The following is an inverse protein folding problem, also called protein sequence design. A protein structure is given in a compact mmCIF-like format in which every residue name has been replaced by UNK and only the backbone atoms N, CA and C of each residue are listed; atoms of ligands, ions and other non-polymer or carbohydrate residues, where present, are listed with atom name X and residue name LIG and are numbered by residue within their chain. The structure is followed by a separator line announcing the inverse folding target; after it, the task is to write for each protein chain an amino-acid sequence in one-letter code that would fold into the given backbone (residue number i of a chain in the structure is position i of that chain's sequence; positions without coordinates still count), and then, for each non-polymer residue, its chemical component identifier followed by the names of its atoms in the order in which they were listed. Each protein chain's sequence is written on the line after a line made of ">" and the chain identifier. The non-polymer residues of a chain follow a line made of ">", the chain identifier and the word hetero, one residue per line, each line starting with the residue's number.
data_IF_372162000157
#
_entry.id   IF_372162000157
#
_cell.length_a   1.000
_cell.length_b   1.000
_cell.length_c   1.000
_cell.angle_alpha   90.00
_cell.angle_beta   90.00
_cell.angle_gamma   90.00
#
_symmetry.space_group_name_H-M   'P 1'
#
loop_
_entity.id
_entity.type
_entity.pdbx_description
1 polymer ?
#
# COMPACT_ATOMS: atom_id res chain seq x y z
N UNK A 1 -5.15 23.79 2.93
CA UNK A 1 -6.22 24.38 4.07
C UNK A 1 -7.36 24.23 4.02
N UNK A 2 -8.26 24.48 2.40
CA UNK A 2 -9.11 24.84 2.07
C UNK A 2 -9.74 23.39 2.05
N UNK A 3 -9.66 22.14 2.43
CA UNK A 3 -9.70 21.02 1.79
C UNK A 3 -10.56 20.47 3.18
N UNK A 4 -9.96 20.78 4.53
CA UNK A 4 -10.26 20.43 5.86
C UNK A 4 -11.05 20.41 6.51
N UNK A 5 -12.42 21.28 6.01
CA UNK A 5 -14.03 21.45 6.14
C UNK A 5 -14.47 20.46 5.93
N UNK A 6 -14.18 19.14 4.58
CA UNK A 6 -14.75 18.57 3.48
C UNK A 6 -13.97 17.39 4.19
N UNK A 7 -13.07 17.31 4.47
CA UNK A 7 -12.46 16.02 4.70
C UNK A 7 -12.73 15.64 6.88
N UNK A 8 -13.31 16.47 7.30
CA UNK A 8 -13.89 15.96 8.77
C UNK A 8 -14.97 16.12 8.55
N UNK A 9 -15.79 16.43 7.72
CA UNK A 9 -17.55 16.58 7.46
C UNK A 9 -17.21 14.89 7.20
N UNK A 10 -16.62 14.65 5.98
CA UNK A 10 -16.41 13.39 5.12
C UNK A 10 -16.33 12.04 6.17
N UNK A 11 -15.24 12.27 7.40
CA UNK A 11 -14.82 11.07 8.07
C UNK A 11 -15.88 11.48 9.61
N UNK A 12 -16.53 12.34 9.68
CA UNK A 12 -17.97 12.40 10.48
C UNK A 12 -19.30 11.44 10.22
N UNK A 13 -19.07 12.02 8.69
CA UNK A 13 -19.89 10.97 8.21
C UNK A 13 -19.88 9.39 7.84
N UNK A 14 -18.82 8.71 7.72
CA UNK A 14 -18.19 7.59 8.36
C UNK A 14 -18.38 7.20 8.91
N UNK A 15 -17.84 7.46 10.79
CA UNK A 15 -18.23 7.36 11.63
C UNK A 15 -19.59 6.94 12.34
N UNK A 16 -20.17 7.83 11.74
CA UNK A 16 -21.54 7.49 11.67
C UNK A 16 -22.82 6.18 10.91
N UNK A 17 -22.10 6.21 9.91
CA UNK A 17 -22.34 5.58 8.75
C UNK A 17 -21.19 4.37 8.76
N UNK A 18 -20.39 3.59 9.94
CA UNK A 18 -19.22 2.63 9.06
C UNK A 18 -19.18 1.52 7.96
N UNK A 19 -18.21 2.05 6.98
CA UNK A 19 -18.14 1.62 5.93
C UNK A 19 -18.37 -0.53 6.11
N UNK A 20 -18.72 -1.16 5.67
CA UNK A 20 -18.96 -2.43 5.62
C UNK A 20 -17.81 -3.53 4.70
N UNK A 21 -17.79 -4.35 4.54
CA UNK A 21 -16.73 -5.06 3.25
C UNK A 21 -17.86 -5.97 2.28
N UNK A 22 -17.90 -5.78 1.20
CA UNK A 22 -18.44 -7.01 0.42
C UNK A 22 -18.15 -7.88 0.61
N UNK A 23 -19.28 -8.97 0.66
CA UNK A 23 -19.76 -10.62 0.77
C UNK A 23 -19.02 -11.33 -0.59
N UNK A 24 -18.45 -12.00 -0.52
CA UNK A 24 -18.38 -13.07 -1.69
C UNK A 24 -18.92 -14.37 -1.66
N UNK A 25 -18.98 -15.32 -2.71
CA UNK A 25 -19.41 -16.68 -2.38
C UNK A 25 -18.15 -17.49 -2.35
N UNK A 26 -16.96 -17.18 -2.63
CA UNK A 26 -15.96 -17.84 -2.44
C UNK A 26 -14.70 -17.43 -2.32
N UNK A 27 -13.53 -17.64 -1.81
CA UNK A 27 -12.17 -17.38 -1.94
C UNK A 27 -12.22 -17.47 -3.71
N UNK A 28 -12.21 -17.69 -4.20
CA UNK A 28 -12.09 -18.00 -5.95
C UNK A 28 -12.64 -16.48 -6.36
N UNK A 29 -13.50 -15.97 -5.87
CA UNK A 29 -14.44 -14.86 -6.43
C UNK A 29 -13.49 -13.68 -5.47
N UNK A 30 -12.73 -13.68 -4.45
CA UNK A 30 -11.74 -12.65 -4.04
C UNK A 30 -10.73 -12.99 -5.28
N UNK A 31 -10.31 -14.45 -5.23
CA UNK A 31 -8.64 -14.42 -6.09
C UNK A 31 -9.17 -13.84 -7.51
N UNK A 32 -10.17 -13.74 -8.18
CA UNK A 32 -10.59 -13.56 -9.44
C UNK A 32 -11.37 -12.13 -9.06
N UNK A 33 -11.21 -10.91 -7.81
CA UNK A 33 -11.11 -9.78 -7.77
C UNK A 33 -9.66 -9.39 -7.80
N UNK A 34 -8.71 -10.14 -6.91
CA UNK A 34 -7.43 -9.32 -6.61
C UNK A 34 -6.91 -9.30 -8.24
N UNK A 35 -6.76 -10.35 -8.93
CA UNK A 35 -5.90 -10.30 -10.22
C UNK A 35 -6.81 -9.18 -11.44
N UNK A 36 -8.17 -8.95 -10.99
CA UNK A 36 -8.72 -7.92 -11.84
C UNK A 36 -8.01 -6.24 -11.56
N UNK A 37 -7.91 -6.34 -10.62
CA UNK A 37 -7.12 -5.17 -9.72
C UNK A 37 -5.65 -5.03 -10.37
N UNK A 38 -5.07 -6.61 -10.11
CA UNK A 38 -3.51 -6.76 -10.21
C UNK A 38 -3.29 -7.57 -11.61
N UNK A 39 -3.38 -7.35 -12.54
CA UNK A 39 -3.37 -8.37 -14.15
C UNK A 39 -2.21 -9.13 -13.63
N UNK A 40 -0.55 -8.45 -12.77
CA UNK A 40 0.87 -9.13 -12.66
C UNK A 40 0.54 -10.03 -12.20
N UNK A 41 -0.86 -10.43 -11.23
CA UNK A 41 -1.17 -11.55 -10.07
C UNK A 41 -1.02 -13.17 -10.90
N UNK A 42 -0.29 -13.90 -10.71
CA UNK A 42 -0.49 -15.46 -11.43
C UNK A 42 -1.62 -16.02 -10.40
N UNK A 43 -2.85 -16.57 -11.37
CA UNK A 43 -3.83 -18.08 -10.22
C UNK A 43 -3.62 -17.90 -9.22
N UNK A 44 -2.38 -18.59 -8.77
CA UNK A 44 -1.80 -19.30 -7.58
C UNK A 44 -1.62 -18.17 -6.33
N UNK A 45 -0.89 -17.06 -6.84
CA UNK A 45 -0.28 -15.97 -6.14
C UNK A 45 -1.56 -15.23 -5.73
N UNK A 46 -2.63 -15.40 -6.68
CA UNK A 46 -4.33 -14.40 -5.97
C UNK A 46 -5.03 -15.82 -5.15
N UNK A 47 -4.97 -17.11 -5.48
CA UNK A 47 -5.58 -18.10 -4.46
C UNK A 47 -4.97 -17.90 -3.45
N UNK A 48 -3.42 -17.91 -3.04
CA UNK A 48 -2.47 -17.76 -2.00
C UNK A 48 -3.79 -16.35 -1.03
N UNK A 49 -2.98 -15.63 -1.58
CA UNK A 49 -3.38 -13.64 -0.98
C UNK A 49 -5.07 -13.88 -0.94
N UNK A 50 -6.18 -14.32 -1.62
CA UNK A 50 -7.32 -14.65 -0.95
C UNK A 50 -7.50 -15.16 0.25
N UNK A 51 -7.05 -17.02 0.02
CA UNK A 51 -7.35 -17.51 1.97
C UNK A 51 -6.48 -16.79 3.03
N UNK A 52 -5.30 -15.98 3.03
CA UNK A 52 -4.81 -15.25 3.84
C UNK A 52 -5.97 -13.79 4.30
N UNK A 53 -6.03 -13.20 3.50
CA UNK A 53 -6.58 -11.88 3.21
C UNK A 53 -8.05 -11.75 3.15
N UNK A 54 -8.55 -13.01 3.36
CA UNK A 54 -10.15 -13.40 3.76
C UNK A 54 -10.48 -14.32 4.59
N UNK A 55 -11.73 -14.53 5.08
CA UNK A 55 -12.34 -15.27 5.90
C UNK A 55 -13.40 -15.73 5.79
N UNK A 56 -13.80 -17.42 6.21
CA UNK A 56 -15.28 -17.58 5.91
C UNK A 56 -16.18 -17.18 7.25
N UNK A 57 -17.40 -16.72 6.83
CA UNK A 57 -18.10 -16.71 7.68
C UNK A 57 -18.81 -17.90 8.32
N UNK A 58 -19.85 -18.33 9.04
CA UNK A 58 -20.55 -19.34 9.46
C UNK A 58 -22.05 -19.35 8.73
N UNK A 59 -22.28 -18.74 8.18
CA UNK A 59 -23.39 -18.03 6.64
C UNK A 59 -22.65 -19.06 5.43
N UNK A 60 -21.50 -19.09 6.00
CA UNK A 60 -20.55 -20.19 4.41
C UNK A 60 -20.21 -18.92 3.38
N UNK A 61 -20.40 -17.46 3.54
CA UNK A 61 -19.86 -16.07 2.51
C UNK A 61 -18.40 -16.37 2.99
N UNK A 62 -17.78 -15.64 2.22
CA UNK A 62 -16.00 -14.76 2.48
C UNK A 62 -16.58 -13.21 2.35
N UNK A 63 -15.41 -12.78 3.51
CA UNK A 63 -15.44 -11.50 3.60
C UNK A 63 -13.94 -11.12 3.84
N UNK A 64 -13.27 -10.24 3.55
CA UNK A 64 -11.80 -9.52 3.67
C UNK A 64 -11.81 -9.73 5.27
N UNK A 65 -10.91 -10.32 5.92
CA UNK A 65 -10.45 -10.41 7.31
C UNK A 65 -9.83 -8.93 7.78
N UNK A 66 -9.67 -7.86 7.22
CA UNK A 66 -9.58 -6.64 8.35
C UNK A 66 -10.98 -6.05 8.57
N UNK A 67 -10.08 -5.20 9.51
CA UNK A 67 -11.64 -4.47 10.11
C UNK A 67 -11.92 -3.80 8.81
N UNK A 68 -13.41 -3.12 8.81
CA UNK A 68 -13.68 -2.53 7.64
C UNK A 68 -13.27 -0.56 8.05
N UNK A 69 -13.58 -0.82 9.72
CA UNK A 69 -12.82 0.91 9.64
C UNK A 69 -11.67 1.64 9.06
N UNK A 70 -10.98 0.44 8.76
CA UNK A 70 -9.75 0.98 7.93
C UNK A 70 -10.16 1.42 7.18
N UNK A 71 -11.21 1.54 6.02
CA UNK A 71 -11.44 2.19 4.80
C UNK A 71 -12.29 3.65 5.17
N UNK A 72 -12.36 3.78 6.79
CA UNK A 72 -12.64 5.65 7.43
C UNK A 72 -11.47 6.52 7.26
N UNK A 73 -12.08 7.85 6.38
CA UNK A 73 -10.80 8.31 6.24
C UNK A 73 -10.04 8.87 7.06
N UNK A 74 -8.66 9.16 7.30
CA UNK A 74 -7.85 9.82 8.31
C UNK A 74 -8.83 11.26 8.05
N UNK A 75 -9.08 11.93 9.44
CA UNK A 75 -9.03 13.19 9.19
C UNK A 75 -7.49 13.79 9.59
N UNK A 76 -6.59 13.69 9.48
CA UNK A 76 -5.34 14.40 9.74
C UNK A 76 -4.89 14.65 8.33
N UNK A 77 -4.92 15.96 7.71
CA UNK A 77 -4.54 16.09 6.21
C UNK A 77 -2.90 15.65 6.62
N UNK A 78 -2.40 14.80 5.57
CA UNK A 78 -1.25 13.87 5.36
C UNK A 78 -0.04 15.84 5.12
N UNK A 79 0.48 16.20 6.13
CA UNK A 79 1.64 17.41 5.48
C UNK A 79 2.84 16.92 5.13
N UNK A 80 3.81 16.92 3.76
CA UNK A 80 4.55 16.32 3.21
C UNK A 80 6.04 16.91 4.17
N UNK A 81 5.68 18.45 4.68
CA UNK A 81 6.96 18.91 5.45
C UNK A 81 7.11 18.57 6.57
N UNK A 82 6.07 18.37 7.07
CA UNK A 82 6.34 17.49 8.39
C UNK A 82 6.97 16.12 8.52
N UNK A 83 6.35 15.38 7.33
CA UNK A 83 6.88 13.89 7.10
C UNK A 83 8.76 13.92 7.08
N UNK A 84 8.81 14.92 5.53
CA UNK A 84 10.33 15.20 5.32
C UNK A 84 10.96 15.70 6.22
N UNK A 85 10.50 16.39 7.49
CA UNK A 85 11.46 16.95 8.62
C UNK A 85 11.82 15.63 9.66
N UNK A 86 10.87 14.79 9.75
CA UNK A 86 10.91 13.27 10.55
C UNK A 86 12.10 12.66 9.58
N UNK A 87 11.90 12.74 8.50
CA UNK A 87 12.69 11.42 7.69
C UNK A 87 13.96 12.23 7.81
N UNK A 88 14.35 13.52 7.73
CA UNK A 88 16.16 13.77 8.26
C UNK A 88 16.78 13.87 9.19
N UNK A 89 15.94 13.32 9.83
CA UNK A 89 16.48 13.03 11.46
C UNK A 89 17.08 11.50 11.45
N UNK A 90 16.09 10.62 10.35
CA UNK A 90 16.64 9.01 10.18
C UNK A 90 18.24 8.89 10.13
N UNK A 91 18.75 8.21 11.12
CA UNK A 91 20.94 8.05 10.44
C UNK A 91 19.97 6.58 10.62
N UNK A 92 19.66 5.77 10.59
CA UNK A 92 19.84 4.32 10.54
C UNK A 92 19.90 4.18 9.15
N UNK A 93 20.11 3.41 8.11
CA UNK A 93 20.21 2.80 6.92
C UNK A 93 18.62 2.41 6.19
N UNK A 94 18.58 3.25 5.40
CA UNK A 94 17.15 3.22 4.63
C UNK A 94 17.60 2.49 3.21
N UNK A 95 16.60 1.23 3.00
CA UNK A 95 16.05 0.83 1.88
C UNK A 95 14.71 1.34 1.01
N UNK A 96 15.11 1.90 -0.17
CA UNK A 96 14.23 2.48 -0.68
C UNK A 96 13.86 1.43 -2.36
N UNK A 97 12.36 0.74 -1.80
CA UNK A 97 12.20 0.06 -3.05
C UNK A 97 11.17 0.65 -4.05
N UNK A 98 11.25 0.50 -4.92
CA UNK A 98 10.00 0.97 -6.16
C UNK A 98 9.51 0.20 -7.23
N UNK A 99 8.82 -0.07 -7.61
CA UNK A 99 8.43 -0.72 -8.82
C UNK A 99 8.58 -0.01 -9.81
N UNK A 100 9.10 0.02 -11.21
CA UNK A 100 9.13 0.30 -12.14
C UNK A 100 7.97 1.23 -12.85
N UNK A 101 6.78 0.19 -12.64
CA UNK A 101 5.46 -0.07 -13.19
C UNK A 101 4.66 0.55 -12.52
N UNK A 102 4.92 1.36 -11.13
CA UNK A 102 4.24 1.72 -10.33
C UNK A 102 3.29 2.87 -10.74
N UNK A 103 2.14 3.09 -10.76
CA UNK A 103 1.21 4.13 -11.10
C UNK A 103 1.24 5.09 -9.94
N UNK A 104 1.72 4.91 -8.70
CA UNK A 104 1.72 6.23 -7.24
C UNK A 104 2.32 7.49 -7.89
N UNK A 105 3.56 7.51 -8.74
CA UNK A 105 3.97 8.73 -8.85
C UNK A 105 2.83 9.33 -10.03
N UNK A 106 2.29 9.20 -10.63
CA UNK A 106 1.36 9.94 -11.82
C UNK A 106 0.14 10.02 -10.91
N UNK A 107 -0.13 9.20 -9.68
CA UNK A 107 -1.36 9.43 -8.72
C UNK A 107 -1.44 10.89 -7.94
N UNK A 108 0.33 10.63 -7.49
CA UNK A 108 0.48 11.81 -6.75
C UNK A 108 0.51 13.25 -7.33
N UNK A 109 1.16 13.18 -8.43
CA UNK A 109 1.14 14.21 -9.30
C UNK A 109 2.18 14.77 -8.24
N UNK A 110 3.28 14.39 -8.12
CA UNK A 110 4.55 14.89 -7.38
C UNK A 110 5.17 15.63 -8.53
N UNK A 111 6.15 16.50 -9.01
CA UNK A 111 6.97 16.78 -9.49
C UNK A 111 8.54 15.86 -9.60
N UNK A 112 9.42 16.27 -10.42
CA UNK A 112 10.74 14.86 -10.57
C UNK A 112 11.47 15.87 -9.20
N UNK A 113 11.13 17.03 -9.04
CA UNK A 113 11.87 17.82 -8.15
C UNK A 113 11.71 17.51 -6.38
N UNK A 114 10.10 17.20 -6.26
CA UNK A 114 9.27 17.35 -5.47
C UNK A 114 9.50 15.69 -4.57
N UNK A 115 9.97 14.96 -5.90
CA UNK A 115 9.80 13.09 -5.51
C UNK A 115 11.78 12.89 -5.16
N UNK A 116 12.73 13.91 -5.71
CA UNK A 116 14.07 14.26 -5.34
C UNK A 116 13.98 14.80 -3.97
N UNK A 117 13.53 15.78 -3.79
CA UNK A 117 13.82 16.13 -2.84
C UNK A 117 13.18 15.17 -1.34
N UNK A 118 11.83 14.41 -1.65
CA UNK A 118 11.54 13.35 -0.48
C UNK A 118 12.42 12.33 -0.28
N UNK A 119 12.90 11.83 -1.39
CA UNK A 119 14.07 10.54 -1.72
C UNK A 119 15.29 11.46 -0.86
N UNK A 120 15.91 12.38 -1.10
CA UNK A 120 16.59 13.21 -0.56
C UNK A 120 16.89 13.23 0.74
N UNK A 121 15.65 12.98 1.37
CA UNK A 121 15.29 13.53 2.55
C UNK A 121 16.28 12.38 3.97
N UNK A 122 16.23 11.10 3.05
CA UNK A 122 16.72 9.68 3.76
C UNK A 122 18.36 10.29 3.64
N UNK A 123 19.14 10.19 4.19
CA UNK A 123 20.73 10.89 4.45
C UNK A 123 21.36 9.65 3.98
N UNK A 124 21.43 8.02 4.54
CA UNK A 124 21.57 6.79 4.37
C UNK A 124 21.20 6.14 3.73
N UNK A 125 20.81 6.19 2.17
CA UNK A 125 20.00 5.25 1.71
C UNK A 125 20.15 4.63 0.69
N UNK A 126 19.87 3.14 0.61
CA UNK A 126 19.91 2.73 -0.83
C UNK A 126 19.07 2.63 -1.76
N UNK A 127 18.43 3.02 -2.98
CA UNK A 127 17.74 2.73 -4.07
C UNK A 127 17.77 1.60 -4.85
N UNK A 128 16.34 1.09 -5.00
CA UNK A 128 16.04 -0.07 -6.12
C UNK A 128 14.78 0.07 -6.70
N UNK A 129 14.97 -0.03 -7.97
CA UNK A 129 14.24 -0.01 -8.85
C UNK A 129 13.75 -1.81 -9.15
N UNK A 130 12.66 -1.92 -8.95
CA UNK A 130 12.27 -3.55 -9.29
C UNK A 130 11.56 -3.56 -11.05
N UNK A 131 12.39 -4.12 -12.21
CA UNK A 131 11.40 -4.62 -13.62
C UNK A 131 10.11 -5.04 -13.14
N UNK A 132 8.93 -4.90 -13.75
CA UNK A 132 7.95 -6.02 -13.95
C UNK A 132 7.29 -5.86 -12.47
N UNK A 133 6.79 -5.16 -11.75
CA UNK A 133 6.68 -4.49 -10.56
C UNK A 133 6.04 -3.66 -10.46
N UNK A 134 4.45 -3.62 -9.97
CA UNK A 134 3.83 -2.55 -9.59
C UNK A 134 4.04 -1.57 -8.19
N UNK A 135 2.86 -0.84 -7.36
CA UNK A 135 2.89 -0.39 -6.51
C UNK A 135 3.15 -1.77 -5.60
N UNK A 136 2.77 -2.69 -5.61
CA UNK A 136 2.37 -4.00 -4.41
C UNK A 136 3.51 -4.89 -5.26
N UNK A 137 4.74 -4.76 -5.22
CA UNK A 137 6.08 -5.49 -5.52
C UNK A 137 6.14 -6.63 -4.66
N UNK A 138 5.28 -6.76 -3.83
CA UNK A 138 5.53 -7.68 -2.77
C UNK A 138 4.56 -8.67 -3.08
N UNK A 139 3.79 -8.73 -4.28
CA UNK A 139 2.30 -9.38 -4.29
C UNK A 139 3.23 -9.91 -5.66
N UNK A 140 3.99 -8.75 -6.66
CA UNK A 140 4.41 -9.33 -8.28
C UNK A 140 5.26 -10.20 -8.02
N UNK A 141 6.21 -9.37 -7.00
CA UNK A 141 8.19 -10.71 -7.32
C UNK A 141 8.30 -10.52 -5.58
N UNK A 142 7.42 -11.80 -4.85
CA UNK A 142 8.06 -11.67 -3.51
C UNK A 142 9.07 -12.01 -3.26
N UNK A 143 9.49 -13.14 -4.12
CA UNK A 143 11.08 -13.40 -4.07
C UNK A 143 12.26 -12.74 -4.17
N UNK A 144 12.04 -11.67 -5.31
CA UNK A 144 13.26 -10.89 -5.65
C UNK A 144 12.89 -9.71 -4.77
N UNK A 145 12.22 -8.83 -4.02
CA UNK A 145 12.08 -8.29 -3.30
C UNK A 145 12.65 -8.94 -1.61
N UNK A 146 12.34 -10.74 -1.32
CA UNK A 146 12.75 -10.81 -0.50
C UNK A 146 14.43 -10.38 -0.09
N UNK A 147 14.82 -11.24 -1.06
CA UNK A 147 16.51 -11.30 -1.59
C UNK A 147 17.03 -9.68 -1.51
N UNK A 148 16.42 -8.89 -2.12
CA UNK A 148 17.15 -7.44 -1.68
C UNK A 148 16.67 -7.17 -0.59
N UNK A 149 15.79 -7.08 0.21
CA UNK A 149 15.76 -7.09 1.88
C UNK A 149 16.85 -7.87 2.56
N UNK A 150 16.98 -8.87 2.31
CA UNK A 150 18.29 -10.03 2.78
C UNK A 150 19.61 -9.52 3.13
N UNK A 151 19.86 -9.24 1.53
CA UNK A 151 21.46 -8.46 1.09
C UNK A 151 21.04 -7.16 1.81
N UNK A 152 20.11 -6.60 2.21
CA UNK A 152 20.35 -5.17 2.53
C UNK A 152 20.72 -5.45 4.23
N UNK A 153 19.96 -6.10 4.70
CA UNK A 153 20.25 -6.47 6.36
C UNK A 153 21.62 -7.07 6.66
N UNK A 154 21.92 -7.76 6.21
CA UNK A 154 23.18 -8.76 5.46
C UNK A 154 24.45 -7.58 5.62
N UNK A 155 23.91 -6.51 5.04
CA UNK A 155 24.81 -5.19 4.97
C UNK A 155 24.64 -4.22 5.50
N UNK A 156 23.84 -3.79 6.90
CA UNK A 156 23.56 -2.91 7.79
C UNK A 156 24.62 -3.33 8.73
#
# INVERSE_FOLDING_TARGET
>A
PDQAPLRYGHWLGQLKDAPGFKQYRSFEEVAARLQKKNPRLSEERAAFLARHWAKRLDTGEVVLASDPRHKIVNPYLFRIEEAIACWRRITAPVLLVSGKQSEIPARMKDTPEQMAERRGAFRNRREIELDDAGHMMHHDQPQRLARIIEEFLDAA
#
